data_IF_631182937499
#
_entry.id   IF_631182937499
#
_cell.length_a   1.000
_cell.length_b   1.000
_cell.length_c   1.000
_cell.angle_alpha   90.00
_cell.angle_beta   90.00
_cell.angle_gamma   90.00
#
_symmetry.space_group_name_H-M   'P 1'
#
loop_
_entity.id
_entity.type
_entity.pdbx_description
1 polymer ?
#
# COMPACT_ATOMS: atom_id res chain seq x y z
N UNK A 1 -18.12 -5.76 -6.08
CA UNK A 1 -16.20 -5.38 -5.90
C UNK A 1 -15.83 -5.29 -4.45
N UNK A 2 -15.20 -6.85 -4.00
CA UNK A 2 -14.75 -6.98 -2.20
C UNK A 2 -13.78 -5.76 -1.99
N UNK A 3 -13.67 -5.53 -0.84
CA UNK A 3 -12.51 -4.82 -0.38
C UNK A 3 -11.19 -4.88 -0.66
N UNK A 4 -10.85 -6.09 -0.60
CA UNK A 4 -9.83 -6.24 -1.22
C UNK A 4 -9.01 -6.10 -2.45
N UNK A 5 -10.49 -6.44 -3.65
CA UNK A 5 -10.01 -6.17 -4.92
C UNK A 5 -10.35 -4.57 -5.62
N UNK A 6 -11.05 -3.85 -4.77
CA UNK A 6 -10.99 -3.16 -4.82
C UNK A 6 -9.36 -1.81 -4.12
N UNK A 7 -8.64 -2.20 -3.12
CA UNK A 7 -7.45 -2.25 -2.86
C UNK A 7 -6.20 -3.06 -3.92
N UNK A 8 -6.45 -4.16 -5.01
CA UNK A 8 -5.39 -4.05 -5.82
C UNK A 8 -6.18 -3.59 -7.03
N UNK A 9 -7.14 -2.90 -7.42
CA UNK A 9 -7.77 -1.93 -8.30
C UNK A 9 -6.67 -0.76 -8.16
N UNK A 10 -6.68 0.50 -6.95
CA UNK A 10 -5.66 1.20 -6.62
C UNK A 10 -4.47 0.95 -6.70
N UNK A 11 -3.95 -0.20 -6.27
CA UNK A 11 -2.04 -0.33 -6.55
C UNK A 11 -1.85 -0.23 -8.14
N UNK A 12 -3.37 -1.15 -8.75
CA UNK A 12 -2.85 -1.41 -10.19
C UNK A 12 -2.52 0.35 -10.75
N UNK A 13 -3.29 0.80 -10.36
CA UNK A 13 -3.30 2.02 -10.66
C UNK A 13 -2.12 3.13 -10.42
N UNK A 14 -1.84 3.21 -9.06
CA UNK A 14 -0.11 3.56 -8.99
C UNK A 14 0.86 3.31 -9.57
N UNK A 15 0.60 1.85 -9.99
CA UNK A 15 1.64 1.08 -11.12
C UNK A 15 1.90 1.77 -12.23
N UNK A 16 0.28 2.14 -12.96
CA UNK A 16 0.28 2.33 -14.29
C UNK A 16 0.44 4.33 -13.92
N UNK A 17 0.83 4.92 -12.89
CA UNK A 17 1.13 6.39 -12.50
C UNK A 17 2.84 6.07 -12.76
N UNK A 18 3.20 4.99 -12.35
CA UNK A 18 4.94 5.26 -11.51
C UNK A 18 5.49 4.38 -13.05
N UNK A 19 5.26 5.18 -14.19
CA UNK A 19 6.03 4.31 -15.50
C UNK A 19 7.43 5.27 -15.81
N UNK A 20 8.42 4.78 -16.19
CA UNK A 20 9.88 5.41 -16.13
C UNK A 20 9.83 6.14 -17.10
N UNK A 21 10.47 7.50 -16.34
CA UNK A 21 9.78 8.69 -16.80
C UNK A 21 9.27 9.95 -16.27
N UNK A 22 8.43 9.33 -15.21
CA UNK A 22 7.48 9.98 -14.88
C UNK A 22 8.08 11.69 -13.73
N UNK A 23 7.26 12.47 -13.28
CA UNK A 23 7.49 13.33 -12.67
C UNK A 23 7.86 13.30 -11.05
N UNK A 24 8.95 13.97 -10.28
CA UNK A 24 9.87 13.16 -9.34
C UNK A 24 8.50 13.48 -8.05
N UNK A 25 7.70 14.21 -8.64
CA UNK A 25 6.67 14.78 -7.10
C UNK A 25 5.33 13.31 -7.18
N UNK A 26 4.93 12.80 -8.40
CA UNK A 26 4.13 11.82 -8.73
C UNK A 26 4.61 10.65 -7.87
N UNK A 27 6.43 10.12 -7.99
CA UNK A 27 6.83 9.22 -8.11
C UNK A 27 6.69 9.04 -5.98
N UNK A 28 7.08 10.48 -5.74
CA UNK A 28 7.01 10.89 -4.18
C UNK A 28 5.46 10.64 -3.49
N UNK A 29 4.81 10.73 -4.27
CA UNK A 29 3.34 10.60 -3.76
C UNK A 29 3.12 9.14 -3.52
N UNK A 30 3.47 8.87 -4.85
CA UNK A 30 3.16 7.56 -5.11
C UNK A 30 4.10 6.67 -3.58
N UNK A 31 5.12 6.54 -3.49
CA UNK A 31 6.01 6.21 -2.67
C UNK A 31 5.65 6.75 -1.30
N UNK A 32 4.95 7.47 -0.34
CA UNK A 32 4.86 7.90 0.51
C UNK A 32 3.22 6.86 0.67
N UNK A 33 2.24 6.86 -0.23
CA UNK A 33 1.17 6.17 -0.16
C UNK A 33 1.16 4.75 0.04
N UNK A 34 2.43 4.17 -0.90
CA UNK A 34 2.37 2.82 -0.49
C UNK A 34 3.44 2.02 0.89
N UNK A 35 4.00 3.44 1.29
CA UNK A 35 4.73 3.16 2.90
C UNK A 35 3.68 2.88 3.78
N UNK A 36 2.56 4.03 3.60
CA UNK A 36 1.11 3.87 4.92
C UNK A 36 0.43 2.78 4.50
N UNK A 37 0.25 2.18 3.33
CA UNK A 37 -0.60 0.64 3.30
C UNK A 37 0.30 -0.63 3.56
N UNK A 38 2.05 -0.19 3.31
CA UNK A 38 2.95 -1.55 4.18
C UNK A 38 2.63 -1.58 5.49
N UNK A 39 2.72 -0.21 6.67
CA UNK A 39 2.67 -0.16 7.82
C UNK A 39 1.61 -0.57 8.74
N UNK A 40 0.30 0.00 7.86
CA UNK A 40 -0.88 -1.53 8.08
C UNK A 40 -0.85 -2.27 8.12
N UNK A 41 -0.65 -3.00 6.66
CA UNK A 41 -0.89 -4.47 6.36
C UNK A 41 0.69 -5.21 7.57
N UNK A 42 1.77 -4.59 7.87
CA UNK A 42 2.68 -5.04 8.99
C UNK A 42 1.94 -4.91 9.93
N UNK A 43 1.68 -4.08 10.75
CA UNK A 43 0.76 -3.83 11.72
C UNK A 43 -0.36 -4.99 12.22
N UNK A 44 -1.30 -5.14 11.10
CA UNK A 44 -2.44 -6.63 11.00
C UNK A 44 -1.40 -7.70 10.72
N UNK A 45 -0.23 -8.02 10.09
CA UNK A 45 0.12 -9.35 9.95
C UNK A 45 0.95 -9.58 11.08
N UNK A 46 1.66 -8.46 12.11
CA UNK A 46 2.08 -8.69 13.81
C UNK A 46 1.17 -9.58 14.24
N UNK A 47 1.71 -10.56 14.89
CA UNK A 47 1.42 -11.76 14.91
C UNK A 47 0.82 -11.03 16.23
N UNK A 48 -1.08 -11.13 16.50
CA UNK A 48 -0.95 -10.61 18.10
C UNK A 48 -0.62 -11.55 18.88
N UNK A 49 0.39 -11.23 19.75
CA UNK A 49 0.45 -11.23 20.64
C UNK A 49 -0.44 -11.00 22.14
N UNK A 50 -1.52 -12.48 22.12
CA UNK A 50 -2.66 -12.31 22.61
C UNK A 50 -1.48 -12.89 23.97
N UNK A 51 -1.51 -11.60 24.63
CA UNK A 51 -1.07 -12.06 26.32
C UNK A 51 -1.93 -12.95 27.02
N UNK A 52 -1.86 -13.89 26.71
CA UNK A 52 -2.57 -15.13 28.11
C UNK A 52 -1.46 -16.45 27.67
N UNK A 53 -0.89 -16.50 29.39
CA UNK A 53 -1.48 -16.59 30.79
C UNK A 53 -0.14 -15.77 31.11
#
# INVERSE_FOLDING_TARGET
VGRIQLLRSYLDKVRDMVKPGCPEEVLKAALSAMASVSDVLTTMAAPAYRTEY
#
